data_IF_269311715649
#
_entry.id   IF_269311715649
#
_cell.length_a   1.000
_cell.length_b   1.000
_cell.length_c   1.000
_cell.angle_alpha   90.00
_cell.angle_beta   90.00
_cell.angle_gamma   90.00
#
_symmetry.space_group_name_H-M   'P 1'
#
loop_
_entity.id
_entity.type
_entity.pdbx_description
1 polymer ?
#
# COMPACT_ATOMS: atom_id res chain seq x y z
N UNK A 1 7.02 -16.52 8.03
CA UNK A 1 6.87 -17.41 6.49
C UNK A 1 6.81 -16.36 5.60
N UNK A 2 6.78 -14.79 5.84
CA UNK A 2 7.10 -13.75 5.53
C UNK A 2 8.45 -13.38 4.58
N UNK A 3 9.12 -14.27 3.57
CA UNK A 3 10.80 -14.11 2.95
C UNK A 3 10.38 -12.98 2.18
N UNK A 4 9.83 -11.92 2.23
CA UNK A 4 9.28 -11.11 1.02
C UNK A 4 9.21 -9.56 1.67
N UNK A 5 9.01 -8.90 1.29
CA UNK A 5 8.85 -7.34 1.50
C UNK A 5 7.48 -6.69 2.44
N UNK A 6 6.04 -7.88 2.84
CA UNK A 6 5.12 -7.74 3.75
C UNK A 6 5.25 -7.52 4.49
N UNK A 7 5.86 -8.66 5.53
CA UNK A 7 6.25 -8.85 6.92
C UNK A 7 7.93 -9.65 7.20
N UNK A 8 7.77 -9.56 8.22
CA UNK A 8 9.08 -9.99 8.86
C UNK A 8 8.91 -11.46 8.84
N UNK A 9 9.61 -12.33 8.76
CA UNK A 9 9.14 -13.77 9.40
C UNK A 9 9.64 -13.78 11.11
N UNK A 10 7.97 -14.78 11.15
CA UNK A 10 7.50 -14.60 12.80
C UNK A 10 8.66 -15.74 13.63
N UNK A 11 9.24 -16.77 13.11
CA UNK A 11 10.41 -17.17 13.62
C UNK A 11 11.42 -16.53 13.70
N UNK A 12 12.09 -15.55 12.97
CA UNK A 12 12.96 -14.28 13.24
C UNK A 12 12.79 -13.59 14.28
N UNK A 13 11.47 -13.10 14.16
CA UNK A 13 11.13 -12.14 15.71
C UNK A 13 11.25 -12.96 16.74
N UNK A 14 10.83 -14.51 16.96
CA UNK A 14 10.55 -14.93 18.19
C UNK A 14 12.32 -15.47 18.45
N UNK A 15 12.95 -15.52 17.55
CA UNK A 15 14.28 -15.90 17.59
C UNK A 15 15.11 -14.81 18.46
N UNK A 16 14.94 -13.44 17.91
CA UNK A 16 15.61 -12.27 18.14
C UNK A 16 14.97 -11.76 19.74
N UNK A 17 13.49 -12.17 20.01
CA UNK A 17 13.23 -11.30 21.40
C UNK A 17 13.40 -12.88 22.28
N UNK A 18 14.37 -14.46 21.67
CA UNK A 18 14.36 -14.81 23.20
C UNK A 18 15.22 -14.32 24.10
N UNK A 19 14.71 -14.78 25.38
CA UNK A 19 16.10 -14.39 26.15
C UNK A 19 15.82 -12.71 26.69
N UNK A 20 15.09 -12.13 25.93
CA UNK A 20 14.66 -10.69 26.87
C UNK A 20 13.20 -10.88 27.21
N UNK A 21 13.36 -9.19 27.74
CA UNK A 21 11.59 -8.93 28.60
C UNK A 21 10.50 -9.30 27.43
N UNK A 22 10.84 -9.41 26.12
CA UNK A 22 9.78 -9.46 25.02
C UNK A 22 9.67 -10.48 24.82
N UNK A 23 10.14 -11.43 25.38
CA UNK A 23 9.87 -13.27 25.24
C UNK A 23 8.81 -13.31 24.62
N UNK A 24 8.49 -14.00 23.61
CA UNK A 24 6.90 -14.14 22.91
C UNK A 24 6.24 -15.73 23.66
N UNK A 25 6.74 -16.38 24.10
CA UNK A 25 6.25 -17.85 24.88
C UNK A 25 6.15 -18.82 23.16
N UNK A 26 6.59 -17.98 22.33
CA UNK A 26 5.52 -19.31 21.26
C UNK A 26 6.87 -20.06 21.10
N UNK A 27 6.24 -21.38 20.44
CA UNK A 27 6.65 -22.42 20.48
C UNK A 27 7.63 -22.81 19.49
N UNK A 28 8.74 -22.72 18.80
CA UNK A 28 9.93 -22.73 17.49
C UNK A 28 9.73 -23.91 17.01
N UNK A 29 9.69 -25.08 17.86
CA UNK A 29 9.80 -26.48 16.66
C UNK A 29 7.76 -26.19 15.78
N UNK A 30 7.14 -25.66 16.52
CA UNK A 30 5.65 -25.66 15.72
C UNK A 30 5.84 -25.05 14.81
N UNK A 31 6.65 -23.23 15.03
CA UNK A 31 6.57 -22.44 14.12
C UNK A 31 7.37 -23.33 12.59
N UNK A 32 8.15 -23.71 12.89
CA UNK A 32 9.10 -24.52 11.95
C UNK A 32 8.34 -25.34 10.80
N UNK A 33 6.98 -26.31 11.95
CA UNK A 33 6.51 -27.34 11.12
C UNK A 33 5.47 -26.34 10.43
N UNK A 34 5.18 -25.41 11.08
CA UNK A 34 3.94 -24.20 9.96
C UNK A 34 4.88 -23.89 8.96
N UNK A 35 6.12 -23.64 9.09
CA UNK A 35 6.86 -22.54 8.17
C UNK A 35 7.21 -23.81 6.95
N UNK A 36 7.56 -25.22 6.98
CA UNK A 36 7.95 -26.04 6.25
C UNK A 36 6.67 -26.65 5.53
N UNK A 37 5.41 -26.60 6.28
CA UNK A 37 3.95 -27.08 5.67
C UNK A 37 3.60 -25.92 4.04
N UNK A 38 3.64 -24.32 4.89
CA UNK A 38 4.01 -23.57 3.89
C UNK A 38 4.83 -23.46 2.88
N UNK A 39 6.04 -23.61 3.11
CA UNK A 39 7.26 -23.74 2.06
C UNK A 39 7.00 -25.06 1.46
N UNK A 40 6.24 -25.73 1.07
CA UNK A 40 5.61 -27.10 0.21
C UNK A 40 5.22 -26.26 -0.61
N UNK A 41 3.29 -25.54 -0.14
CA UNK A 41 2.27 -24.85 -0.86
C UNK A 41 2.49 -23.70 -1.49
N UNK A 42 3.58 -22.80 -1.36
CA UNK A 42 4.59 -21.68 -1.52
C UNK A 42 4.40 -21.78 -3.52
N UNK A 43 5.02 -22.57 -3.81
CA UNK A 43 5.27 -22.80 -4.88
C UNK A 43 3.89 -22.61 -6.34
N UNK A 44 3.11 -23.39 -5.62
CA UNK A 44 2.00 -23.57 -6.46
C UNK A 44 1.16 -21.78 -6.56
N UNK A 45 1.80 -21.11 -5.99
CA UNK A 45 1.38 -19.38 -5.86
C UNK A 45 2.19 -18.53 -6.40
N UNK A 46 2.98 -19.16 -7.15
CA UNK A 46 4.46 -18.48 -7.63
C UNK A 46 4.11 -17.23 -8.59
N UNK A 47 3.07 -17.13 -9.29
CA UNK A 47 2.55 -16.04 -10.32
C UNK A 47 1.74 -15.21 -9.49
N UNK A 48 1.66 -14.87 -8.09
CA UNK A 48 0.99 -13.49 -7.11
C UNK A 48 2.10 -13.12 -6.45
N UNK A 49 3.16 -13.62 -6.23
CA UNK A 49 4.79 -13.33 -5.80
C UNK A 49 5.53 -11.88 -6.53
N UNK A 50 5.15 -10.83 -5.49
CA UNK A 50 6.00 -9.59 -6.18
C UNK A 50 7.76 -10.22 -6.44
N UNK A 51 7.75 -9.17 -7.89
CA UNK A 51 9.37 -9.44 -8.08
C UNK A 51 10.12 -8.47 -7.58
N UNK A 52 9.86 -7.84 -6.65
CA UNK A 52 10.63 -6.95 -5.76
C UNK A 52 10.86 -7.63 -4.97
N UNK A 53 12.79 -7.12 -4.96
CA UNK A 53 13.20 -7.67 -3.64
C UNK A 53 13.13 -6.18 -2.82
N UNK A 54 13.55 -6.75 -1.32
CA UNK A 54 13.96 -5.54 -0.35
C UNK A 54 14.62 -4.12 -0.81
N UNK A 55 13.18 -3.35 -1.08
CA UNK A 55 13.90 -1.98 -1.52
C UNK A 55 14.11 -1.36 0.06
N UNK A 56 15.56 -0.73 -0.13
CA UNK A 56 15.46 0.44 1.12
C UNK A 56 14.99 2.04 0.77
N UNK A 57 14.60 1.94 -0.64
CA UNK A 57 13.94 3.34 -0.94
C UNK A 57 12.77 3.23 0.08
N UNK A 58 11.90 2.26 0.38
CA UNK A 58 10.92 2.10 1.19
C UNK A 58 11.27 2.76 2.73
N UNK A 59 12.33 2.95 2.93
CA UNK A 59 12.46 4.02 4.37
C UNK A 59 12.28 5.43 4.02
N UNK A 60 12.83 5.94 2.49
CA UNK A 60 12.32 7.15 2.16
C UNK A 60 10.92 7.66 1.78
N UNK A 61 10.23 6.62 1.07
CA UNK A 61 8.76 6.62 0.69
C UNK A 61 7.51 6.50 1.66
N UNK A 62 8.54 5.91 2.16
CA UNK A 62 7.18 5.05 3.24
C UNK A 62 5.92 4.26 3.21
N UNK A 63 6.44 3.74 2.16
CA UNK A 63 5.11 2.69 1.26
C UNK A 63 4.95 1.63 2.31
N UNK A 64 4.48 0.87 2.60
CA UNK A 64 3.82 -0.51 3.15
C UNK A 64 4.07 -1.70 1.93
N UNK A 65 4.79 -2.42 2.22
CA UNK A 65 5.15 -3.72 1.12
C UNK A 65 3.69 -4.22 0.26
N UNK A 66 2.23 -4.50 0.98
CA UNK A 66 1.47 -4.71 0.77
C UNK A 66 0.99 -3.58 -0.42
N UNK A 67 1.20 -2.59 -0.14
CA UNK A 67 0.85 -1.29 -1.39
C UNK A 67 1.78 -1.50 -2.07
N UNK A 68 3.02 -1.58 -2.36
CA UNK A 68 3.88 -2.09 -3.37
C UNK A 68 3.31 -2.99 -4.12
N UNK A 69 2.87 -4.15 -3.76
CA UNK A 69 2.62 -5.27 -4.06
C UNK A 69 1.35 -5.14 -5.60
N UNK A 70 0.35 -4.31 -4.64
CA UNK A 70 -0.67 -3.81 -5.19
C UNK A 70 -0.63 -2.60 -6.28
N UNK A 71 0.38 -1.69 -6.15
CA UNK A 71 0.54 -0.98 -7.27
C UNK A 71 1.12 -1.75 -8.57
N UNK A 72 2.26 -2.54 -8.22
CA UNK A 72 2.85 -3.45 -9.16
C UNK A 72 1.84 -4.17 -10.32
N UNK A 73 0.71 -5.40 -9.16
CA UNK A 73 0.01 -5.44 -10.04
C UNK A 73 -0.76 -4.75 -11.19
N UNK A 74 -1.49 -3.60 -10.12
CA UNK A 74 -2.60 -2.72 -11.25
C UNK A 74 -1.17 -2.61 -12.65
N UNK A 75 -0.15 -2.06 -12.56
CA UNK A 75 0.35 -1.06 -13.47
C UNK A 75 1.29 -2.42 -14.34
N UNK A 76 1.64 -3.36 -14.07
CA UNK A 76 1.38 -4.81 -14.96
C UNK A 76 0.25 -4.97 -16.04
N UNK A 77 -1.30 -5.14 -14.87
CA UNK A 77 -2.58 -5.47 -15.78
C UNK A 77 -2.86 -4.32 -16.96
N UNK A 78 -2.12 -2.79 -16.65
CA UNK A 78 -2.30 -2.24 -17.91
C UNK A 78 -0.99 -2.06 -18.74
N UNK A 79 0.28 -2.88 -18.17
CA UNK A 79 0.98 -2.63 -19.00
C UNK A 79 2.26 -1.70 -18.72
N UNK A 80 2.16 -1.05 -18.38
CA UNK A 80 3.39 -0.11 -17.65
C UNK A 80 3.89 -0.68 -16.56
N UNK A 81 4.18 -1.58 -16.44
CA UNK A 81 4.67 -2.09 -14.94
C UNK A 81 6.57 -1.26 -15.20
N UNK A 82 6.86 -0.88 -16.26
CA UNK A 82 8.23 0.03 -16.06
C UNK A 82 7.80 1.71 -15.59
N UNK A 83 6.94 1.94 -15.15
CA UNK A 83 6.24 3.47 -14.61
C UNK A 83 6.49 3.57 -13.10
N UNK A 84 6.92 1.82 -12.73
CA UNK A 84 6.57 2.08 -11.09
C UNK A 84 7.46 3.10 -10.32
N UNK A 85 8.27 3.46 -10.72
CA UNK A 85 9.25 4.71 -10.62
C UNK A 85 8.69 6.16 -10.38
N UNK A 86 8.04 6.55 -11.11
CA UNK A 86 6.77 7.59 -11.50
C UNK A 86 5.62 7.56 -10.18
N UNK A 87 5.13 6.50 -9.79
CA UNK A 87 3.97 5.90 -9.03
C UNK A 87 4.66 6.05 -7.89
N UNK A 88 6.11 5.21 -7.41
CA UNK A 88 6.52 5.83 -6.14
C UNK A 88 6.56 7.43 -5.66
N UNK A 89 7.49 8.11 -6.59
CA UNK A 89 7.20 9.89 -6.81
C UNK A 89 6.21 10.07 -6.47
N UNK A 90 4.52 9.93 -6.98
CA UNK A 90 3.52 10.67 -6.73
C UNK A 90 3.08 10.08 -5.52
N UNK A 91 3.02 9.11 -4.97
CA UNK A 91 2.51 8.27 -3.50
C UNK A 91 2.56 9.65 -2.29
N UNK A 92 3.57 10.18 -2.27
CA UNK A 92 3.87 11.38 -1.00
C UNK A 92 3.01 12.45 -1.37
N UNK A 93 2.93 12.91 -2.75
CA UNK A 93 1.97 13.86 -3.29
C UNK A 93 0.35 13.43 -3.22
N UNK A 94 0.34 12.67 -2.95
CA UNK A 94 -1.31 11.83 -3.61
C UNK A 94 -1.57 12.16 -1.55
N UNK A 95 -0.93 11.27 -1.25
CA UNK A 95 -0.85 11.29 0.56
C UNK A 95 -1.04 12.39 1.37
N UNK A 96 0.36 13.88 1.09
CA UNK A 96 -0.12 15.00 1.15
C UNK A 96 -1.26 15.30 1.32
N UNK A 97 -1.81 15.58 -0.22
CA UNK A 97 -2.98 16.32 -0.69
C UNK A 97 -4.50 15.76 -0.01
N UNK A 98 -4.15 14.40 0.15
CA UNK A 98 -5.14 13.99 1.28
C UNK A 98 -5.10 13.64 2.38
N UNK A 99 -4.16 15.47 3.01
CA UNK A 99 -4.33 15.40 4.10
C UNK A 99 -3.69 14.06 5.52
N UNK A 100 -2.27 13.46 4.60
CA UNK A 100 -1.38 12.89 5.13
C UNK A 100 -2.55 11.63 6.07
N UNK A 101 -3.15 10.48 5.20
CA UNK A 101 -4.03 9.05 5.95
C UNK A 101 -2.24 8.87 6.39
N UNK A 102 -2.98 7.81 7.40
CA UNK A 102 -2.05 7.19 7.55
C UNK A 102 -2.01 5.80 6.43
N UNK A 103 -0.72 4.90 6.12
CA UNK A 103 -0.84 3.79 4.98
C UNK A 103 -1.37 2.65 5.31
N UNK A 104 -2.05 2.31 6.01
CA UNK A 104 -2.61 1.10 6.22
C UNK A 104 -3.91 0.71 5.76
N UNK A 105 -4.70 -0.68 5.46
CA UNK A 105 -5.96 -0.88 4.74
C UNK A 105 -7.20 -0.18 5.51
N UNK A 106 -7.93 0.80 4.72
CA UNK A 106 -7.75 0.41 3.29
C UNK A 106 -7.23 1.83 2.61
N UNK A 107 -6.64 2.88 3.46
CA UNK A 107 -6.40 3.88 3.19
C UNK A 107 -4.92 4.41 2.01
N UNK A 108 -4.30 2.82 2.47
CA UNK A 108 -2.67 2.62 1.59
C UNK A 108 -3.04 2.24 -0.13
N UNK A 109 -4.47 1.51 -0.19
CA UNK A 109 -4.71 1.42 -1.11
C UNK A 109 -5.39 1.92 -1.76
N UNK A 110 -6.15 3.26 -1.42
CA UNK A 110 -6.96 4.04 -1.94
C UNK A 110 -5.73 5.08 -2.62
N UNK A 111 -4.71 5.68 -1.74
CA UNK A 111 -3.83 5.91 -2.13
C UNK A 111 -2.95 5.88 -3.27
N UNK A 112 -2.72 4.37 -3.01
CA UNK A 112 -1.89 3.66 -3.99
C UNK A 112 -2.48 3.99 -5.41
N UNK A 113 -3.82 3.71 -5.28
CA UNK A 113 -4.72 3.44 -7.02
C UNK A 113 -4.88 4.95 -7.25
N UNK A 114 -4.93 5.63 -6.71
CA UNK A 114 -5.22 7.58 -6.69
C UNK A 114 -3.46 7.45 -7.89
N UNK A 115 -2.25 7.08 -6.80
CA UNK A 115 -1.21 7.48 -7.61
C UNK A 115 -0.97 7.02 -9.22
N UNK A 116 -1.17 5.58 -9.22
CA UNK A 116 -1.21 4.97 -10.60
C UNK A 116 -2.19 5.73 -11.46
N UNK A 117 -3.41 6.11 -11.11
CA UNK A 117 -4.17 6.75 -11.89
C UNK A 117 -3.62 8.31 -12.16
N UNK A 118 -3.19 8.81 -11.21
CA UNK A 118 -2.60 10.49 -11.85
C UNK A 118 -1.24 9.98 -12.66
N UNK A 119 -0.37 9.11 -12.71
CA UNK A 119 0.33 8.66 -13.83
C UNK A 119 -0.06 8.03 -14.49
N UNK A 120 -0.24 7.19 -14.93
CA UNK A 120 -1.49 7.33 -16.15
C UNK A 120 -2.27 7.81 -17.52
N UNK A 121 -3.18 8.09 -16.53
CA UNK A 121 -4.52 9.25 -16.90
C UNK A 121 -3.79 10.51 -17.45
N UNK A 122 -3.61 10.97 -15.88
CA UNK A 122 -3.44 12.56 -15.64
C UNK A 122 -2.03 13.22 -15.83
N UNK A 123 -0.94 12.62 -16.42
CA UNK A 123 0.42 13.14 -16.54
C UNK A 123 0.79 13.48 -14.94
N UNK A 124 0.31 13.19 -13.98
CA UNK A 124 0.77 13.93 -12.63
C UNK A 124 -0.48 14.74 -12.18
N UNK A 125 -1.80 14.72 -12.70
CA UNK A 125 -2.97 15.75 -12.18
C UNK A 125 -4.20 14.56 -11.76
N UNK A 126 -4.38 15.64 -10.92
CA UNK A 126 -6.01 14.44 -10.76
C UNK A 126 -7.37 15.11 -11.90
N UNK A 127 -7.04 14.76 -12.95
CA UNK A 127 -7.90 14.51 -14.24
C UNK A 127 -9.45 13.37 -14.15
N UNK A 128 -8.59 12.04 -13.65
CA UNK A 128 -9.69 11.12 -12.71
C UNK A 128 -9.51 11.15 -11.45
N UNK A 129 -10.34 11.09 -10.88
CA UNK A 129 -10.50 10.58 -9.42
C UNK A 129 -11.18 9.31 -9.38
N UNK A 130 -10.77 8.13 -8.17
CA UNK A 130 -11.29 7.68 -8.16
C UNK A 130 -12.64 7.99 -6.68
N UNK A 131 -13.26 6.84 -6.75
CA UNK A 131 -14.61 6.88 -6.22
C UNK A 131 -13.81 7.19 -4.60
N UNK A 132 -13.13 5.81 -3.96
CA UNK A 132 -12.60 5.40 -3.15
C UNK A 132 -11.84 7.01 -2.64
N UNK A 133 -10.67 7.70 -3.20
CA UNK A 133 -10.28 8.86 -3.21
C UNK A 133 -11.21 9.80 -2.91
N UNK A 134 -11.93 10.22 -3.53
CA UNK A 134 -13.41 11.43 -3.50
C UNK A 134 -13.96 11.05 -2.23
N UNK A 135 -14.22 9.79 -1.44
CA UNK A 135 -14.98 9.37 -0.52
C UNK A 135 -13.98 9.88 0.61
N UNK A 136 -12.24 9.28 0.71
CA UNK A 136 -11.53 9.62 1.52
C UNK A 136 -11.22 11.75 1.63
N UNK A 137 -11.33 12.09 0.91
CA UNK A 137 -11.31 13.55 0.46
C UNK A 137 -12.54 13.67 1.62
N UNK A 138 -14.08 13.71 1.39
CA UNK A 138 -15.08 13.99 1.54
C UNK A 138 -15.29 13.87 3.49
N UNK A 139 -14.07 12.74 3.78
CA UNK A 139 -14.25 12.27 5.51
C UNK A 139 -14.99 11.18 5.61
N UNK A 140 -15.08 10.53 4.77
CA UNK A 140 -16.08 9.28 4.94
C UNK A 140 -15.31 7.70 5.53
N UNK A 141 -13.71 7.90 5.75
CA UNK A 141 -12.67 7.35 6.38
C UNK A 141 -12.38 8.08 7.84
N UNK A 142 -12.65 9.06 8.07
CA UNK A 142 -12.83 9.98 9.09
C UNK A 142 -11.85 10.94 8.73
N UNK A 143 -11.77 11.61 10.02
CA UNK A 143 -10.89 12.86 10.05
C UNK A 143 -9.56 13.17 9.47
N UNK A 144 -9.27 13.72 8.56
CA UNK A 144 -7.84 13.82 7.76
C UNK A 144 -7.29 14.52 9.25
N UNK A 145 -5.50 14.03 9.55
CA UNK A 145 -4.71 14.37 10.38
C UNK A 145 -3.96 15.97 9.71
N UNK A 146 -3.76 15.88 8.57
CA UNK A 146 -3.24 17.63 8.22
C UNK A 146 -4.77 18.13 6.88
N UNK A 147 -3.63 19.30 6.32
CA UNK A 147 -5.00 19.91 5.72
C UNK A 147 -5.02 19.36 4.45
N UNK A 148 -6.27 18.70 3.78
CA UNK A 148 -6.59 18.75 2.34
C UNK A 148 -6.68 19.77 1.43
N UNK A 149 -5.88 19.48 0.06
CA UNK A 149 -5.58 20.26 -0.91
C UNK A 149 -7.11 20.48 -1.40
N UNK A 150 -7.29 22.02 -0.98
CA UNK A 150 -8.83 22.57 -1.37
C UNK A 150 -9.07 22.29 -2.75
N UNK A 151 -8.15 22.58 -3.72
CA UNK A 151 -8.49 22.89 -5.33
C UNK A 151 -9.57 21.12 -5.68
N UNK A 152 -8.66 19.90 -4.80
CA UNK A 152 -9.32 18.37 -5.02
C UNK A 152 -11.03 18.59 -4.37
N UNK A 153 -10.70 19.29 -3.41
CA UNK A 153 -11.86 19.07 -2.41
C UNK A 153 -12.93 20.16 -3.01
N UNK A 154 -12.71 20.88 -3.43
CA UNK A 154 -13.91 21.70 -4.38
C UNK A 154 -14.48 20.70 -5.68
N UNK A 155 -13.41 20.21 -6.08
CA UNK A 155 -13.33 19.21 -7.11
C UNK A 155 -14.37 17.91 -7.12
N UNK A 156 -14.34 17.34 -5.98
CA UNK A 156 -14.88 16.39 -5.54
C UNK A 156 -16.39 17.00 -5.23
N UNK A 157 -16.59 17.65 -4.33
CA UNK A 157 -18.15 18.27 -3.42
C UNK A 157 -18.65 18.56 -4.83
N UNK A 158 -18.28 19.44 -6.03
CA UNK A 158 -19.37 19.67 -6.71
C UNK A 158 -19.39 18.58 -8.10
N UNK A 159 -18.58 17.26 -7.67
CA UNK A 159 -19.27 16.32 -8.67
C UNK A 159 -20.24 15.65 -7.87
N UNK A 160 -19.89 15.44 -6.67
CA UNK A 160 -20.93 14.71 -5.83
C UNK A 160 -22.42 15.22 -5.60
N UNK A 161 -22.18 16.57 -5.31
CA UNK A 161 -23.65 17.20 -5.75
C UNK A 161 -24.25 16.74 -7.05
N UNK A 162 -23.60 17.00 -8.19
CA UNK A 162 -23.92 16.77 -9.07
C UNK A 162 -24.85 15.34 -9.64
N UNK A 163 -24.34 14.22 -8.72
CA UNK A 163 -24.39 12.62 -9.04
C UNK A 163 -25.91 12.85 -8.18
N UNK A 164 -26.09 13.48 -7.15
CA UNK A 164 -27.50 13.34 -6.71
C UNK A 164 -28.68 14.35 -6.82
N UNK A 165 -28.22 15.10 -8.26
CA UNK A 165 -29.82 15.74 -8.46
C UNK A 165 -29.86 14.74 -10.09
#
# INVERSE_FOLDING_TARGET
MSLGPGHNPTESLVEMLEGTEYTTGLDMDRLLKIRDHFKKVRPKYKKFESKTLVNTNIFQSQIPGGMLSNMESQLEAQGAGDRMDEVMKEVPRVRKDAGYPPLVTPSSQIVGTQAVFNVLMGNGSYKNLTAEFADLMLGYYGKPIGELNPEIVETVSYTHLRAHE
#
